data_IF_390552006557
#
_entry.id   IF_390552006557
#
_cell.length_a   1.000
_cell.length_b   1.000
_cell.length_c   1.000
_cell.angle_alpha   90.00
_cell.angle_beta   90.00
_cell.angle_gamma   90.00
#
_symmetry.space_group_name_H-M   'P 1'
#
loop_
_entity.id
_entity.type
_entity.pdbx_description
1 polymer ?
#
# COMPACT_ATOMS: atom_id res chain seq x y z
N UNK A 1 -37.22 33.08 -19.15
CA UNK A 1 -36.99 32.39 -17.86
C UNK A 1 -37.51 31.16 -17.48
N UNK A 2 -39.06 30.72 -18.33
CA UNK A 2 -39.92 29.26 -18.02
C UNK A 2 -38.69 28.36 -18.49
N UNK A 3 -38.22 28.40 -20.17
CA UNK A 3 -37.52 27.38 -20.63
C UNK A 3 -36.20 27.11 -19.85
N UNK A 4 -35.70 28.29 -19.31
CA UNK A 4 -34.48 27.89 -18.36
C UNK A 4 -35.29 26.83 -17.02
N UNK A 5 -35.97 27.04 -16.50
CA UNK A 5 -36.34 26.44 -15.38
C UNK A 5 -36.69 25.22 -15.77
N UNK A 6 -37.56 25.05 -17.10
CA UNK A 6 -37.72 23.46 -17.65
C UNK A 6 -36.71 22.47 -17.74
N UNK A 7 -35.20 22.93 -18.41
CA UNK A 7 -34.11 22.53 -18.72
C UNK A 7 -33.79 22.09 -17.36
N UNK A 8 -33.30 22.85 -16.26
CA UNK A 8 -32.58 22.77 -14.93
C UNK A 8 -33.48 21.76 -14.36
N UNK A 9 -34.85 21.14 -14.61
CA UNK A 9 -35.64 20.66 -14.14
C UNK A 9 -35.53 19.11 -14.54
N UNK A 10 -35.62 19.31 -15.69
CA UNK A 10 -34.80 18.29 -16.86
C UNK A 10 -33.75 17.30 -16.58
N UNK A 11 -32.39 18.33 -16.10
CA UNK A 11 -31.18 18.11 -15.48
C UNK A 11 -31.27 17.22 -14.02
N UNK A 12 -31.81 17.74 -13.72
CA UNK A 12 -32.17 17.38 -11.83
C UNK A 12 -33.02 15.76 -11.97
N UNK A 13 -34.17 15.35 -12.78
CA UNK A 13 -34.51 14.40 -12.90
C UNK A 13 -33.33 13.55 -13.64
N UNK A 14 -32.92 13.60 -14.77
CA UNK A 14 -31.74 12.63 -14.92
C UNK A 14 -30.62 12.52 -14.04
N UNK A 15 -30.04 13.64 -13.38
CA UNK A 15 -28.98 13.89 -12.34
C UNK A 15 -29.81 12.08 -11.10
N UNK A 16 -30.97 12.53 -10.78
CA UNK A 16 -31.67 11.91 -9.43
C UNK A 16 -31.59 10.17 -10.40
N UNK A 17 -32.13 9.68 -11.93
CA UNK A 17 -31.86 9.11 -11.85
C UNK A 17 -30.59 8.13 -12.49
N UNK A 18 -29.78 8.54 -13.04
CA UNK A 18 -28.42 8.55 -12.74
C UNK A 18 -27.60 8.30 -11.44
N UNK A 19 -28.25 8.89 -10.03
CA UNK A 19 -27.40 8.80 -8.90
C UNK A 19 -28.16 7.19 -8.62
N UNK A 20 -29.80 6.92 -8.56
CA UNK A 20 -29.88 5.64 -8.33
C UNK A 20 -29.82 4.25 -9.07
N UNK A 21 -29.39 4.64 -10.70
CA UNK A 21 -29.17 3.59 -11.36
C UNK A 21 -27.69 3.43 -11.03
N UNK A 22 -26.38 4.55 -10.38
CA UNK A 22 -25.41 3.82 -9.67
C UNK A 22 -25.40 3.30 -8.14
N UNK A 23 -26.70 3.42 -7.65
CA UNK A 23 -26.70 2.90 -5.95
C UNK A 23 -27.41 1.64 -6.32
N UNK A 24 -27.76 1.12 -7.65
CA UNK A 24 -28.64 -0.05 -8.09
C UNK A 24 -27.42 -0.86 -8.58
N UNK A 25 -26.23 -0.33 -9.26
CA UNK A 25 -25.05 -0.99 -10.11
C UNK A 25 -24.22 -1.31 -8.54
N UNK A 26 -24.22 0.11 -7.68
CA UNK A 26 -23.13 -0.36 -6.34
C UNK A 26 -23.71 -1.34 -5.58
N UNK A 27 -24.49 -1.95 -5.52
CA UNK A 27 -25.30 -2.52 -4.98
C UNK A 27 -24.95 -4.03 -5.52
N UNK A 28 -25.73 -4.53 -6.73
CA UNK A 28 -25.33 -5.23 -6.97
C UNK A 28 -24.14 -5.84 -7.42
N UNK A 29 -23.05 -4.93 -7.39
CA UNK A 29 -21.61 -5.38 -7.47
C UNK A 29 -21.12 -5.57 -6.05
N UNK A 30 -21.81 -4.94 -4.96
CA UNK A 30 -21.69 -5.27 -3.70
C UNK A 30 -21.84 -7.03 -3.46
N UNK A 31 -23.36 -7.77 -3.97
CA UNK A 31 -24.07 -8.90 -4.37
C UNK A 31 -23.18 -9.17 -4.48
N UNK A 32 -22.70 -9.27 -5.78
CA UNK A 32 -21.76 -10.38 -6.57
C UNK A 32 -20.44 -11.12 -5.66
N UNK A 33 -19.83 -9.32 -4.90
CA UNK A 33 -18.60 -9.60 -4.67
C UNK A 33 -18.46 -10.31 -3.57
N UNK A 34 -19.38 -10.27 -2.95
CA UNK A 34 -19.90 -11.20 -1.91
C UNK A 34 -20.02 -12.19 -1.73
N UNK A 35 -20.82 -12.78 -2.71
CA UNK A 35 -21.02 -14.04 -3.02
C UNK A 35 -19.63 -14.97 -3.97
N UNK A 36 -18.95 -14.24 -4.69
CA UNK A 36 -17.47 -14.42 -4.95
C UNK A 36 -16.73 -14.74 -3.93
N UNK A 37 -16.61 -13.68 -2.89
CA UNK A 37 -15.91 -13.78 -1.83
C UNK A 37 -16.00 -15.47 -1.31
N UNK A 38 -16.84 -15.63 -0.85
CA UNK A 38 -17.55 -17.11 -0.37
C UNK A 38 -16.54 -18.08 -0.95
N UNK A 39 -17.13 -17.88 -2.60
CA UNK A 39 -16.74 -18.91 -3.60
C UNK A 39 -15.46 -19.35 -3.52
N UNK A 40 -14.28 -17.87 -3.47
CA UNK A 40 -13.12 -18.19 -3.09
C UNK A 40 -12.40 -18.42 -2.48
N UNK A 41 -12.93 -18.09 -1.17
CA UNK A 41 -12.28 -18.98 0.23
C UNK A 41 -12.48 -20.26 0.07
N UNK A 42 -13.91 -20.99 -0.40
CA UNK A 42 -13.61 -22.29 0.03
C UNK A 42 -12.64 -23.36 -1.31
N UNK A 43 -12.46 -22.14 -2.59
CA UNK A 43 -11.33 -23.04 -3.68
C UNK A 43 -10.29 -22.55 -2.65
N UNK A 44 -9.87 -21.54 -1.96
CA UNK A 44 -8.65 -21.59 -1.33
C UNK A 44 -8.51 -22.44 -0.13
N UNK A 45 -9.37 -22.84 0.33
CA UNK A 45 -9.28 -23.91 1.86
C UNK A 45 -8.98 -25.51 1.07
N UNK A 46 -9.81 -25.66 -0.03
CA UNK A 46 -9.18 -26.98 -1.45
C UNK A 46 -8.05 -26.88 -1.15
N UNK A 47 -7.15 -25.55 -2.26
CA UNK A 47 -6.06 -25.61 -2.93
C UNK A 47 -5.08 -25.68 -1.52
N UNK A 48 -5.48 -25.13 -0.27
CA UNK A 48 -4.22 -25.01 0.34
C UNK A 48 -4.27 -26.48 1.35
N UNK A 49 -5.52 -27.20 1.59
CA UNK A 49 -5.61 -28.75 1.73
C UNK A 49 -4.86 -29.54 0.76
N UNK A 50 -4.88 -29.32 -0.41
CA UNK A 50 -4.28 -29.95 -1.52
C UNK A 50 -2.28 -29.78 -1.62
N UNK A 51 -2.17 -28.16 -1.69
CA UNK A 51 -0.91 -28.38 -1.31
C UNK A 51 -0.11 -28.75 -0.12
N UNK A 52 -0.72 -28.81 0.89
CA UNK A 52 -0.50 -29.69 2.23
C UNK A 52 -0.58 -31.15 1.87
N UNK A 53 -1.16 -31.66 1.50
CA UNK A 53 -1.31 -33.05 0.91
C UNK A 53 0.08 -33.57 0.23
N UNK A 54 0.26 -32.66 -1.07
CA UNK A 54 1.12 -33.04 -1.82
C UNK A 54 2.62 -32.74 -1.61
N UNK A 55 2.65 -31.70 -0.25
CA UNK A 55 4.04 -31.59 0.61
C UNK A 55 4.32 -32.76 1.39
N UNK A 56 3.21 -33.83 2.12
CA UNK A 56 3.41 -34.71 2.86
C UNK A 56 3.52 -35.86 1.80
N UNK A 57 2.91 -36.13 0.98
CA UNK A 57 3.38 -37.32 -0.03
C UNK A 57 4.73 -37.12 -1.00
N UNK A 58 4.96 -35.69 -0.51
CA UNK A 58 6.43 -35.81 -1.11
C UNK A 58 7.58 -36.07 0.10
N UNK A 59 7.01 -35.61 1.02
CA UNK A 59 7.68 -36.03 2.21
C UNK A 59 8.22 -37.70 3.00
N UNK A 60 7.17 -38.37 2.91
CA UNK A 60 6.67 -39.36 2.32
C UNK A 60 7.33 -40.69 1.25
N UNK A 61 7.39 -40.17 0.35
CA UNK A 61 8.35 -40.44 -0.90
C UNK A 61 9.61 -39.98 -0.52
N UNK A 62 10.18 -39.21 -0.28
CA UNK A 62 11.46 -38.94 0.60
C UNK A 62 12.65 -39.55 1.80
N UNK A 63 11.26 -40.24 2.28
CA UNK A 63 11.83 -41.08 3.68
C UNK A 63 11.42 -42.59 2.98
N UNK A 64 10.89 -42.82 2.60
CA UNK A 64 11.08 -44.18 1.59
C UNK A 64 11.90 -44.14 0.40
N UNK A 65 12.81 -43.19 -0.58
CA UNK A 65 13.93 -43.37 -1.62
C UNK A 65 15.33 -43.89 -0.95
N UNK A 66 15.22 -44.54 -0.33
CA UNK A 66 17.36 -44.99 0.07
C UNK A 66 17.52 -45.33 -1.43
N UNK A 67 18.28 -44.89 -1.91
CA UNK A 67 19.13 -45.75 -2.76
C UNK A 67 19.49 -47.33 -2.43
N UNK A 68 19.39 -48.42 -3.44
CA UNK A 68 19.89 -49.55 -2.76
C UNK A 68 21.39 -49.05 -2.61
N UNK A 69 21.85 -50.16 -1.58
CA UNK A 69 23.32 -49.71 -0.97
C UNK A 69 24.50 -50.51 -2.23
N UNK A 70 24.83 -50.02 -2.65
CA UNK A 70 26.06 -50.32 -3.94
C UNK A 70 26.76 -50.65 -3.26
N UNK A 71 26.71 -51.89 -2.89
CA UNK A 71 28.01 -53.65 -2.74
C UNK A 71 29.38 -52.98 -1.81
N UNK A 72 28.37 -53.42 -0.36
CA UNK A 72 29.67 -53.93 0.57
C UNK A 72 28.75 -54.55 1.42
N UNK A 73 28.85 -56.17 1.29
CA UNK A 73 28.79 -57.08 2.78
C UNK A 73 27.07 -57.73 2.41
N UNK A 74 27.45 -58.84 1.45
CA UNK A 74 26.68 -60.03 1.64
C UNK A 74 26.22 -61.21 1.93
N UNK A 75 25.70 -62.02 2.79
CA UNK A 75 25.50 -63.24 3.08
C UNK A 75 24.88 -63.82 1.83
N UNK A 76 24.22 -65.56 1.54
CA UNK A 76 24.26 -65.76 0.30
C UNK A 76 22.78 -66.43 0.50
N UNK A 77 21.78 -65.64 -0.84
CA UNK A 77 20.45 -65.96 -0.70
C UNK A 77 19.34 -66.19 -0.29
N UNK A 78 17.81 -66.04 -0.95
CA UNK A 78 17.72 -65.86 -2.18
C UNK A 78 17.57 -64.40 -2.80
N UNK A 79 18.46 -64.18 -3.52
CA UNK A 79 18.77 -62.64 -3.83
C UNK A 79 17.93 -62.16 -4.71
N UNK A 80 17.77 -62.26 -5.82
CA UNK A 80 17.19 -62.56 -7.42
C UNK A 80 15.62 -61.57 -6.90
N UNK A 81 14.99 -62.80 -6.54
CA UNK A 81 13.63 -61.93 -5.69
C UNK A 81 13.57 -60.64 -5.12
N UNK A 82 14.45 -60.50 -3.72
CA UNK A 82 14.54 -59.47 -2.86
C UNK A 82 15.41 -58.54 -4.13
N UNK A 83 16.23 -58.61 -4.83
CA UNK A 83 16.47 -57.25 -5.55
C UNK A 83 15.43 -56.97 -6.85
N UNK A 84 14.85 -57.80 -7.63
CA UNK A 84 14.00 -57.44 -7.88
C UNK A 84 13.06 -56.48 -7.44
N UNK A 85 12.55 -56.97 -6.37
CA UNK A 85 11.39 -56.16 -5.67
C UNK A 85 12.09 -54.72 -5.22
N UNK A 86 13.35 -55.01 -5.08
CA UNK A 86 14.21 -53.21 -4.24
C UNK A 86 13.56 -52.93 -5.89
N UNK A 87 14.20 -53.25 -6.49
CA UNK A 87 14.39 -52.55 -8.16
C UNK A 87 13.24 -51.53 -8.89
N UNK A 88 12.06 -52.84 -8.38
CA UNK A 88 10.43 -52.42 -9.00
C UNK A 88 9.92 -51.48 -8.35
N UNK A 89 10.16 -51.61 -6.67
CA UNK A 89 9.67 -50.51 -5.92
C UNK A 89 10.48 -49.07 -5.93
N UNK A 90 11.61 -49.10 -6.68
CA UNK A 90 12.63 -48.03 -6.85
C UNK A 90 11.78 -47.25 -7.97
N UNK A 91 11.96 -48.16 -9.05
CA UNK A 91 10.76 -47.37 -10.28
C UNK A 91 9.59 -47.11 -10.13
N UNK A 92 8.84 -48.00 -8.77
CA UNK A 92 7.32 -47.10 -8.72
C UNK A 92 7.69 -46.04 -7.92
N UNK A 93 8.70 -45.89 -6.74
CA UNK A 93 8.74 -44.33 -6.38
C UNK A 93 9.06 -43.50 -6.60
N UNK A 94 10.14 -43.68 -8.00
CA UNK A 94 10.52 -42.68 -9.25
C UNK A 94 9.00 -42.41 -9.79
N UNK A 95 8.31 -42.98 -10.53
CA UNK A 95 7.16 -42.50 -11.10
C UNK A 95 5.93 -41.81 -10.61
N UNK A 96 5.58 -42.44 -8.93
CA UNK A 96 5.04 -41.61 -8.25
C UNK A 96 5.61 -40.16 -8.04
N UNK A 97 7.43 -40.10 -8.18
CA UNK A 97 7.67 -38.89 -8.02
C UNK A 97 7.49 -37.96 -9.02
N UNK A 98 7.34 -38.12 -10.11
CA UNK A 98 6.76 -37.85 -11.71
C UNK A 98 5.67 -37.19 -11.54
N UNK A 99 4.65 -38.09 -11.23
CA UNK A 99 3.05 -37.92 -10.80
C UNK A 99 2.48 -36.77 -10.11
N UNK A 100 3.54 -36.66 -8.85
CA UNK A 100 3.63 -35.98 -7.92
C UNK A 100 4.02 -34.28 -8.07
N UNK A 101 5.16 -34.54 -8.49
CA UNK A 101 6.00 -33.12 -9.72
C UNK A 101 4.82 -32.71 -10.69
N UNK A 102 4.40 -33.69 -11.30
CA UNK A 102 3.44 -33.04 -12.62
C UNK A 102 1.74 -32.20 -11.85
N UNK A 103 1.16 -32.91 -11.20
CA UNK A 103 0.14 -32.14 -10.00
C UNK A 103 0.90 -31.12 -9.13
N UNK A 104 2.07 -30.85 -8.41
CA UNK A 104 2.84 -29.79 -8.18
C UNK A 104 2.58 -28.82 -9.39
N UNK A 105 3.36 -29.08 -10.55
CA UNK A 105 3.20 -28.16 -11.41
C UNK A 105 1.88 -27.48 -11.98
N UNK A 106 1.02 -28.67 -12.05
CA UNK A 106 -0.57 -28.19 -12.57
C UNK A 106 -1.23 -27.16 -11.64
N UNK A 107 -0.92 -27.25 -10.26
CA UNK A 107 -1.48 -26.60 -9.14
C UNK A 107 -0.60 -25.18 -8.69
N UNK A 108 0.33 -25.05 -9.30
CA UNK A 108 1.52 -24.13 -8.98
C UNK A 108 2.08 -23.07 -10.03
N UNK A 109 1.21 -23.56 -11.67
CA UNK A 109 1.41 -22.95 -12.59
C UNK A 109 0.22 -23.21 -13.33
N UNK A 110 -0.94 -23.63 -12.77
CA UNK A 110 -2.32 -23.14 -13.11
C UNK A 110 -2.87 -22.01 -12.39
N UNK A 111 -4.49 -21.81 -12.60
CA UNK A 111 -4.95 -21.02 -12.23
C UNK A 111 -5.37 -21.36 -10.59
N UNK A 112 -5.73 -22.63 -10.47
CA UNK A 112 -4.99 -22.46 -9.10
C UNK A 112 -3.75 -21.55 -7.77
N UNK A 113 -2.76 -21.68 -8.93
CA UNK A 113 -1.68 -20.55 -8.26
C UNK A 113 -2.26 -19.66 -7.15
N UNK A 114 -3.33 -18.89 -7.69
CA UNK A 114 -3.50 -17.79 -7.34
C UNK A 114 -4.18 -17.87 -6.02
N UNK A 115 -4.87 -18.89 -5.27
CA UNK A 115 -5.36 -19.13 -4.04
C UNK A 115 -4.46 -20.03 -3.55
N UNK A 116 -2.82 -20.21 -3.79
CA UNK A 116 -1.93 -20.48 -2.76
C UNK A 116 -0.93 -19.47 -2.46
N UNK A 117 -0.85 -19.77 -1.19
CA UNK A 117 0.45 -18.62 -0.39
C UNK A 117 1.71 -18.06 -1.58
N UNK A 118 1.23 -17.22 -1.94
CA UNK A 118 2.65 -16.60 -3.22
C UNK A 118 3.78 -17.38 -2.90
N UNK A 119 4.52 -17.87 -4.03
CA UNK A 119 5.84 -18.12 -4.20
C UNK A 119 6.56 -16.65 -3.35
N UNK A 120 7.92 -17.41 -2.81
CA UNK A 120 8.38 -16.23 -2.05
C UNK A 120 9.65 -15.09 -3.28
N UNK A 121 9.18 -14.30 -3.11
CA UNK A 121 9.73 -13.74 -4.26
C UNK A 121 11.54 -13.13 -4.25
N UNK A 122 11.98 -13.29 -5.68
CA UNK A 122 13.92 -13.40 -5.83
C UNK A 122 14.10 -12.51 -4.66
N UNK A 123 15.33 -12.59 -4.36
CA UNK A 123 15.92 -11.54 -3.36
C UNK A 123 16.39 -10.89 -3.44
N UNK A 124 16.66 -10.21 -5.06
CA UNK A 124 16.57 -8.86 -5.58
C UNK A 124 15.25 -8.07 -4.79
N UNK A 125 14.16 -8.77 -5.66
CA UNK A 125 12.64 -7.86 -5.66
C UNK A 125 12.12 -7.85 -3.70
N UNK A 126 12.44 -8.62 -2.99
CA UNK A 126 12.24 -8.36 -1.36
C UNK A 126 13.19 -7.61 -1.21
N UNK A 127 14.34 -7.46 -1.52
CA UNK A 127 15.12 -6.27 -0.95
C UNK A 127 14.76 -4.61 -1.42
N UNK A 128 13.89 -4.87 -2.13
CA UNK A 128 13.02 -3.11 -2.57
C UNK A 128 11.43 -3.64 -2.22
N UNK A 129 10.99 -4.57 -2.36
CA UNK A 129 9.56 -4.24 -1.53
C UNK A 129 9.21 -4.92 -0.34
N UNK A 130 10.34 -5.84 0.23
CA UNK A 130 10.17 -6.32 1.43
C UNK A 130 9.45 -7.26 0.98
N UNK A 131 8.98 -8.04 2.32
CA UNK A 131 7.46 -9.40 2.46
C UNK A 131 6.18 -9.33 1.56
N UNK A 132 6.01 -8.47 0.84
CA UNK A 132 4.78 -8.13 -0.45
C UNK A 132 4.91 -8.94 -1.35
N UNK A 133 3.83 -8.96 -1.54
CA UNK A 133 3.47 -9.24 -3.13
C UNK A 133 3.01 -8.22 -3.97
N UNK A 134 3.62 -8.71 -5.32
CA UNK A 134 3.07 -7.46 -6.42
C UNK A 134 1.72 -7.65 -7.34
N UNK A 135 0.92 -8.49 -6.91
CA UNK A 135 -0.33 -8.81 -7.26
C UNK A 135 -1.25 -8.75 -5.98
N UNK A 136 -1.41 -7.89 -5.55
CA UNK A 136 -2.82 -7.96 -4.67
C UNK A 136 -4.02 -7.78 -5.19
N UNK A 137 -4.75 -8.63 -5.55
CA UNK A 137 -6.04 -9.07 -6.07
C UNK A 137 -7.07 -8.94 -4.78
N UNK A 138 -6.62 -9.43 -3.84
CA UNK A 138 -7.55 -9.25 -2.38
C UNK A 138 -7.30 -8.25 -2.11
N UNK A 139 -8.29 -8.10 -1.22
CA UNK A 139 -8.71 -6.92 0.14
C UNK A 139 -7.79 -6.80 1.14
N UNK A 140 -7.45 -7.95 1.54
CA UNK A 140 -6.43 -7.95 2.58
C UNK A 140 -4.83 -8.01 2.43
N UNK A 141 -4.44 -8.08 0.98
CA UNK A 141 -3.16 -8.29 0.32
C UNK A 141 -3.19 -6.78 0.30
N UNK A 142 -4.14 -6.40 -0.31
CA UNK A 142 -4.07 -4.92 -0.75
C UNK A 142 -3.57 -3.61 1.09
N UNK A 143 -4.32 -4.25 1.96
CA UNK A 143 -4.59 -3.85 3.02
C UNK A 143 -2.88 -3.75 3.24
N UNK A 144 -2.57 -5.30 3.29
CA UNK A 144 -0.86 -5.22 4.10
C UNK A 144 -0.06 -4.49 2.71
N UNK A 145 -0.18 -4.55 1.59
CA UNK A 145 0.93 -3.87 1.14
C UNK A 145 0.61 -2.15 1.31
N UNK A 146 -0.51 -2.07 1.76
CA UNK A 146 -0.48 0.01 2.35
C UNK A 146 0.22 -0.78 3.60
N UNK A 147 -0.28 -0.74 4.50
CA UNK A 147 0.78 -0.59 5.60
C UNK A 147 2.44 -1.32 5.44
N UNK A 148 2.83 -2.29 5.01
CA UNK A 148 4.17 -2.57 4.25
C UNK A 148 4.74 -1.40 4.02
N UNK A 149 4.05 -0.58 3.24
CA UNK A 149 4.71 0.79 2.53
C UNK A 149 4.38 1.88 3.56
N UNK A 150 3.24 2.06 4.07
CA UNK A 150 3.73 3.02 5.08
C UNK A 150 4.51 2.74 6.00
N UNK A 151 4.52 1.85 6.49
CA UNK A 151 6.00 1.02 7.30
C UNK A 151 7.19 1.26 6.81
N UNK A 152 7.61 0.69 5.92
CA UNK A 152 8.74 1.50 4.63
C UNK A 152 8.84 2.87 5.22
N UNK A 153 7.95 3.60 4.53
CA UNK A 153 7.99 5.28 4.78
C UNK A 153 8.70 5.89 5.72
N UNK A 154 8.18 5.16 6.92
CA UNK A 154 8.24 5.78 8.45
C UNK A 154 9.87 5.24 8.45
N UNK A 155 9.69 4.16 8.76
CA UNK A 155 11.61 3.87 8.54
C UNK A 155 12.59 4.68 7.79
N UNK A 156 12.50 4.80 6.70
CA UNK A 156 13.11 5.42 5.67
C UNK A 156 13.20 7.04 6.14
N UNK A 157 11.98 7.61 5.99
CA UNK A 157 11.92 8.86 6.60
C UNK A 157 12.53 9.48 7.76
N UNK A 158 12.94 8.38 8.61
CA UNK A 158 13.63 8.51 9.98
C UNK A 158 15.63 8.64 9.81
N UNK A 159 15.13 7.81 8.71
CA UNK A 159 16.85 7.60 7.66
C UNK A 159 17.30 9.00 7.33
N UNK A 160 16.32 9.28 6.52
CA UNK A 160 16.39 10.25 5.82
C UNK A 160 16.54 11.81 6.61
N UNK A 161 16.34 11.64 7.77
CA UNK A 161 16.54 13.18 8.54
C UNK A 161 17.65 12.77 9.24
N UNK A 162 18.31 11.60 10.06
CA UNK A 162 19.35 11.14 10.61
C UNK A 162 20.53 11.43 9.56
N UNK A 163 20.88 10.80 8.48
CA UNK A 163 21.92 10.50 8.18
C UNK A 163 22.55 12.13 7.48
N UNK A 164 22.18 13.10 6.87
CA UNK A 164 22.16 14.23 6.87
C UNK A 164 22.41 14.95 8.14
N UNK A 165 21.44 14.67 9.01
CA UNK A 165 22.18 15.32 10.22
C UNK A 165 23.35 14.99 10.76
N UNK A 166 23.23 13.78 10.72
CA UNK A 166 24.77 13.15 10.88
C UNK A 166 26.24 13.78 10.40
N UNK A 167 25.78 13.55 9.08
CA UNK A 167 26.72 14.89 8.27
C UNK A 167 26.97 15.80 8.64
N UNK A 168 26.13 16.60 8.79
CA UNK A 168 26.43 18.34 9.10
C UNK A 168 26.87 18.33 10.46
N UNK A 169 26.49 17.64 11.51
CA UNK A 169 27.40 17.58 12.49
C UNK A 169 28.69 17.05 12.66
N UNK A 170 29.03 16.60 11.77
CA UNK A 170 30.45 15.32 11.42
C UNK A 170 30.89 16.59 10.41
N UNK A 171 30.76 17.44 9.64
CA UNK A 171 31.28 18.14 9.02
C UNK A 171 31.65 19.28 9.92
N UNK A 172 31.02 19.63 10.99
CA UNK A 172 31.67 20.94 12.18
C UNK A 172 32.47 20.12 12.59
N UNK A 173 32.43 19.36 13.55
CA UNK A 173 32.97 18.68 14.47
C UNK A 173 34.29 17.99 14.48
N UNK A 174 34.21 17.27 13.41
CA UNK A 174 35.65 16.60 12.78
C UNK A 174 36.41 17.00 11.47
N UNK A 175 35.66 17.41 10.50
CA UNK A 175 36.35 17.58 9.69
C UNK A 175 36.66 19.19 9.12
N UNK A 176 36.45 19.64 9.55
CA UNK A 176 36.92 21.50 10.02
C UNK A 176 36.19 22.40 8.48
N UNK A 177 34.92 21.74 8.33
CA UNK A 177 34.02 21.68 6.99
C UNK A 177 34.33 21.37 5.77
N UNK A 178 35.54 20.28 5.68
CA UNK A 178 35.57 19.37 4.30
C UNK A 178 34.43 18.17 4.56
N UNK A 179 33.81 18.02 3.87
CA UNK A 179 32.93 16.33 3.83
C UNK A 179 33.98 15.92 2.86
N UNK A 180 34.21 14.66 3.43
CA UNK A 180 34.63 13.29 2.88
C UNK A 180 34.01 12.97 1.90
N UNK A 181 34.30 12.37 0.38
CA UNK A 181 33.31 11.90 -0.59
C UNK A 181 32.57 10.92 -0.06
N UNK A 182 33.51 9.92 0.63
CA UNK A 182 32.89 8.66 0.97
C UNK A 182 31.29 8.78 1.63
N UNK A 183 31.40 9.60 2.85
CA UNK A 183 30.06 9.34 3.63
C UNK A 183 29.10 9.73 2.58
N UNK A 184 29.20 10.85 1.96
CA UNK A 184 28.26 11.82 0.91
C UNK A 184 27.82 10.72 -0.11
N UNK A 185 28.99 10.25 -0.85
CA UNK A 185 28.45 8.99 -1.50
C UNK A 185 27.69 7.70 -0.96
N UNK A 186 27.71 7.40 -0.14
CA UNK A 186 26.99 6.75 0.69
C UNK A 186 26.02 7.12 1.16
N UNK A 187 25.25 8.15 1.09
CA UNK A 187 24.21 8.76 1.69
C UNK A 187 23.28 9.02 -0.05
N UNK A 188 24.43 9.16 -1.00
CA UNK A 188 23.89 9.68 -2.50
C UNK A 188 22.96 7.88 -3.02
N UNK A 189 24.10 7.25 -2.33
CA UNK A 189 23.28 5.10 -2.91
C UNK A 189 22.34 5.23 -1.90
N UNK A 190 22.09 5.22 -1.11
CA UNK A 190 21.23 5.02 -0.15
C UNK A 190 19.90 5.73 -0.58
N UNK A 191 20.15 7.23 -0.78
CA UNK A 191 18.77 7.71 -1.71
C UNK A 191 18.38 7.48 -2.60
N UNK A 192 19.74 7.16 -4.19
CA UNK A 192 19.13 6.20 -5.05
C UNK A 192 18.11 5.06 -4.95
N UNK A 193 18.56 4.07 -3.59
CA UNK A 193 17.90 3.44 -2.93
C UNK A 193 16.48 3.18 -2.55
N UNK A 194 16.28 4.55 -1.94
CA UNK A 194 15.30 4.79 -1.37
C UNK A 194 14.25 5.19 -2.28
N UNK A 195 14.53 6.26 -3.33
CA UNK A 195 13.53 6.74 -4.65
C UNK A 195 13.41 5.41 -5.14
N UNK A 196 14.39 4.33 -5.48
CA UNK A 196 13.79 3.21 -6.46
C UNK A 196 12.89 2.90 -5.83
N UNK A 197 12.88 2.48 -4.52
CA UNK A 197 11.98 1.74 -3.32
C UNK A 197 10.79 2.04 -3.49
N UNK A 198 11.12 3.41 -3.43
CA UNK A 198 10.02 4.69 -3.20
C UNK A 198 8.59 4.25 -4.58
N UNK A 199 9.55 4.32 -5.62
CA UNK A 199 9.04 4.34 -7.09
C UNK A 199 8.39 3.03 -7.36
N UNK A 200 8.75 1.89 -6.97
CA UNK A 200 8.59 0.66 -7.38
C UNK A 200 7.28 0.30 -6.28
N UNK A 201 7.42 0.60 -5.01
CA UNK A 201 5.94 0.56 -4.32
C UNK A 201 5.14 1.61 -4.64
N UNK A 202 5.28 2.35 -4.80
CA UNK A 202 4.11 3.36 -5.00
C UNK A 202 3.52 2.81 -7.14
N UNK A 203 4.28 2.56 -8.00
CA UNK A 203 3.81 1.66 -9.35
C UNK A 203 2.79 0.43 -8.40
N UNK A 204 3.30 -0.56 -8.18
CA UNK A 204 2.72 -1.53 -7.29
C UNK A 204 1.12 -1.36 -6.64
N UNK A 205 1.11 -0.15 -5.95
CA UNK A 205 0.12 0.42 -5.62
C UNK A 205 -1.07 1.04 -6.20
N UNK A 206 -0.57 1.48 -7.49
CA UNK A 206 -1.34 2.21 -8.61
C UNK A 206 -1.54 0.85 -9.08
N UNK A 207 -0.87 0.45 -10.09
CA UNK A 207 -1.35 -1.26 -10.39
C UNK A 207 -2.25 -2.10 -9.60
N UNK A 208 -2.23 -1.67 -8.58
CA UNK A 208 -3.45 -2.28 -7.58
C UNK A 208 -4.59 -1.26 -7.20
N UNK A 209 -5.12 -0.05 -7.79
CA UNK A 209 -6.10 0.28 -7.71
C UNK A 209 -5.91 1.59 -6.91
N UNK A 210 -4.49 1.46 -6.30
CA UNK A 210 -4.73 2.60 -5.48
C UNK A 210 -4.44 4.87 -6.24
N UNK A 211 -5.08 5.13 -5.69
CA UNK A 211 -5.19 6.24 -6.19
C UNK A 211 -4.32 7.45 -5.63
N UNK A 212 -2.95 7.25 -6.45
CA UNK A 212 -1.84 7.99 -6.32
C UNK A 212 -1.82 9.30 -7.18
N UNK A 213 -1.24 10.11 -7.14
CA UNK A 213 -1.42 11.12 -8.06
C UNK A 213 0.44 11.05 -9.20
N UNK A 214 0.02 10.94 -10.10
CA UNK A 214 1.11 10.90 -11.34
C UNK A 214 2.62 11.77 -10.93
N UNK A 215 2.12 12.73 -10.49
CA UNK A 215 3.12 13.50 -9.84
C UNK A 215 4.42 12.97 -9.02
N UNK A 216 3.94 12.31 -8.52
CA UNK A 216 4.76 11.43 -6.89
C UNK A 216 5.30 10.86 -7.49
N UNK A 217 4.85 9.78 -8.73
CA UNK A 217 5.87 8.75 -9.20
C UNK A 217 6.94 10.00 -10.10
N UNK A 218 6.59 10.56 -10.57
CA UNK A 218 7.79 10.87 -11.86
C UNK A 218 8.44 12.07 -10.60
N UNK A 219 7.89 12.29 -9.58
CA UNK A 219 9.20 13.33 -8.85
C UNK A 219 9.90 11.98 -7.96
N UNK A 220 9.72 10.82 -8.08
CA UNK A 220 10.49 9.68 -7.51
C UNK A 220 11.53 9.14 -8.82
N UNK A 221 11.35 9.58 -9.91
CA UNK A 221 11.77 9.37 -10.89
C UNK A 221 13.12 10.36 -11.10
N UNK A 222 12.59 11.28 -10.87
CA UNK A 222 13.49 12.99 -11.21
C UNK A 222 14.60 12.27 -10.07
N UNK A 223 14.15 11.94 -8.60
CA UNK A 223 15.37 12.27 -7.67
C UNK A 223 16.27 11.02 -7.91
N UNK A 224 15.24 10.09 -7.99
CA UNK A 224 16.87 8.36 -8.90
C UNK A 224 17.55 9.17 -9.56
N UNK A 225 17.01 9.79 -10.79
CA UNK A 225 18.29 10.58 -11.98
C UNK A 225 19.06 11.33 -11.10
N UNK A 226 18.83 12.12 -10.12
CA UNK A 226 19.33 12.82 -9.45
C UNK A 226 20.19 12.20 -8.45
N UNK A 227 19.60 11.43 -8.07
CA UNK A 227 21.02 10.71 -7.46
C UNK A 227 22.29 9.95 -7.84
N UNK A 228 21.42 9.44 -8.79
CA UNK A 228 22.65 8.81 -10.09
C UNK A 228 23.99 9.61 -11.05
N UNK A 229 23.32 10.90 -10.80
CA UNK A 229 24.32 11.58 -11.70
C UNK A 229 24.56 12.55 -10.25
N UNK A 230 24.44 12.25 -8.89
CA UNK A 230 25.04 12.75 -7.69
C UNK A 230 26.26 11.99 -7.22
N UNK A 231 25.91 10.82 -7.57
CA UNK A 231 26.83 9.37 -7.50
C UNK A 231 28.07 9.78 -8.51
N UNK A 232 28.25 10.23 -9.77
CA UNK A 232 29.32 10.18 -10.63
C UNK A 232 29.64 11.76 -10.06
N UNK A 233 29.65 12.58 -9.15
CA UNK A 233 30.21 13.72 -9.01
C UNK A 233 31.26 13.26 -8.13
N UNK A 234 32.57 13.82 -8.62
CA UNK A 234 33.24 13.98 -7.76
C UNK A 234 33.81 14.81 -6.22
N UNK A 235 33.83 14.98 -5.20
CA UNK A 235 34.06 15.77 -4.51
C UNK A 235 35.39 16.18 -4.18
N UNK A 236 35.14 17.24 -4.95
CA UNK A 236 36.74 18.22 -4.71
C UNK A 236 37.59 18.30 -3.29
N UNK A 237 38.38 17.94 -3.37
CA UNK A 237 39.26 18.15 -2.42
C UNK A 237 39.73 19.15 -1.82
N UNK A 238 41.04 19.57 -0.86
CA UNK A 238 41.81 20.32 -0.81
C UNK A 238 42.34 21.18 -2.35
N UNK A 239 42.94 22.30 -2.52
CA UNK A 239 42.64 23.35 -1.10
C UNK A 239 41.00 24.13 -1.82
N UNK A 240 40.79 24.65 -0.70
CA UNK A 240 39.69 25.31 -0.72
C UNK A 240 37.99 24.47 -0.37
N UNK A 241 37.93 23.40 -0.32
CA UNK A 241 36.81 22.35 0.15
C UNK A 241 35.21 22.95 0.62
N UNK A 242 36.18 24.14 1.88
CA UNK A 242 34.83 24.34 2.24
C UNK A 242 33.86 25.54 1.90
N UNK A 243 34.20 26.36 0.12
CA UNK A 243 33.62 27.10 -0.73
C UNK A 243 33.15 25.76 -1.76
N UNK A 244 34.00 25.10 -2.29
CA UNK A 244 33.38 23.80 -3.14
C UNK A 244 32.12 23.21 -2.76
N UNK A 245 32.17 23.29 -1.62
CA UNK A 245 31.61 22.13 -1.22
C UNK A 245 30.00 22.97 -0.69
N UNK A 246 29.92 23.99 -1.06
CA UNK A 246 28.70 24.96 -0.51
C UNK A 246 27.30 24.43 -1.17
N UNK A 247 27.41 23.85 -1.73
CA UNK A 247 26.07 23.19 -2.88
C UNK A 247 25.66 22.00 -2.15
N UNK A 248 26.85 21.18 -1.75
CA UNK A 248 26.29 20.06 -0.75
C UNK A 248 25.89 20.23 0.45
N UNK A 249 26.51 21.24 1.20
CA UNK A 249 25.88 21.78 2.35
C UNK A 249 24.76 22.21 2.52
N UNK A 250 24.47 23.22 1.42
CA UNK A 250 22.40 23.64 1.20
C UNK A 250 21.88 22.12 0.97
N UNK A 251 22.19 21.45 0.15
CA UNK A 251 21.44 20.16 -0.44
C UNK A 251 21.42 19.17 1.16
N UNK A 252 22.13 19.18 1.59
CA UNK A 252 21.87 18.43 3.27
C UNK A 252 21.26 19.17 4.24
N UNK A 253 21.20 20.45 4.20
CA UNK A 253 20.74 21.60 5.08
C UNK A 253 18.99 21.48 4.77
N UNK A 254 18.35 21.35 3.39
CA UNK A 254 17.36 21.20 2.61
C UNK A 254 16.59 19.79 2.94
N UNK A 255 17.78 18.51 2.57
CA UNK A 255 17.36 17.59 3.29
C UNK A 255 16.87 16.96 4.55
N UNK A 256 17.70 17.76 5.61
CA UNK A 256 17.22 17.82 7.17
C UNK A 256 15.39 18.50 6.81
N UNK A 257 15.34 19.22 6.17
CA UNK A 257 13.88 20.69 6.60
C UNK A 257 13.24 19.36 5.49
N UNK A 258 13.29 18.65 4.42
CA UNK A 258 12.66 17.65 3.85
C UNK A 258 12.53 16.35 4.54
N UNK A 259 13.22 16.04 5.32
CA UNK A 259 13.15 14.70 6.23
C UNK A 259 11.87 15.15 7.44
N UNK A 260 11.82 16.37 8.23
CA UNK A 260 10.83 16.73 9.07
C UNK A 260 9.79 16.76 8.50
N UNK A 261 9.48 17.22 6.98
CA UNK A 261 8.07 17.64 6.35
C UNK A 261 7.89 15.54 6.35
N UNK A 262 8.99 15.36 5.47
CA UNK A 262 8.41 13.57 5.19
C UNK A 262 7.77 12.85 6.61
N UNK A 263 8.68 13.16 7.78
CA UNK A 263 7.74 12.63 8.75
C UNK A 263 6.33 13.00 9.32
N UNK A 264 6.24 14.00 8.89
CA UNK A 264 4.38 15.30 9.05
C UNK A 264 3.79 14.72 8.36
N UNK A 265 4.50 14.45 7.07
CA UNK A 265 3.74 13.92 6.08
C UNK A 265 3.14 12.50 5.85
N UNK A 266 3.75 11.80 6.08
CA UNK A 266 3.74 10.01 6.64
C UNK A 266 2.69 10.08 7.93
N UNK A 267 3.17 10.62 8.58
CA UNK A 267 1.63 10.56 10.18
C UNK A 267 0.50 11.02 9.63
N UNK A 268 0.34 12.33 8.88
CA UNK A 268 -0.99 12.61 8.51
C UNK A 268 -1.25 11.70 7.49
N UNK A 269 -0.80 11.50 6.30
CA UNK A 269 -0.95 9.92 5.81
C UNK A 269 -1.75 8.82 5.71
N UNK A 270 -1.16 8.81 7.25
CA UNK A 270 -1.22 7.13 7.96
C UNK A 270 -2.50 7.59 8.59
N UNK A 271 -2.72 8.58 9.35
CA UNK A 271 -4.15 9.11 10.42
C UNK A 271 -5.09 9.42 9.31
N UNK A 272 -5.03 9.90 8.41
CA UNK A 272 -6.10 9.60 7.41
C UNK A 272 -6.86 8.38 6.45
N UNK A 273 -5.55 7.29 6.49
CA UNK A 273 -5.89 5.70 5.88
C UNK A 273 -6.43 5.40 7.32
N UNK A 274 -6.19 5.10 8.02
CA UNK A 274 -7.04 4.38 9.39
C UNK A 274 -8.52 5.15 9.99
N UNK A 275 -8.59 6.23 9.77
CA UNK A 275 -9.76 7.00 9.63
C UNK A 275 -10.63 6.35 8.76
N UNK A 276 -10.40 6.63 7.25
CA UNK A 276 -11.20 5.55 6.18
C UNK A 276 -11.40 4.50 6.45
N UNK A 277 -10.67 3.61 6.91
CA UNK A 277 -10.67 1.79 7.17
C UNK A 277 -11.88 2.22 8.25
N UNK A 278 -11.50 3.10 9.53
CA UNK A 278 -12.65 3.01 10.54
C UNK A 278 -14.07 3.59 9.79
N UNK A 279 -14.11 4.53 8.87
CA UNK A 279 -15.40 5.37 8.37
C UNK A 279 -16.20 3.96 7.82
N UNK A 280 -15.06 3.32 6.74
CA UNK A 280 -15.79 2.31 6.13
C UNK A 280 -16.20 1.17 7.05
N UNK A 281 -15.59 0.62 7.60
CA UNK A 281 -16.40 -0.34 8.90
C UNK A 281 -17.49 0.34 9.08
N UNK A 282 -17.85 1.67 9.95
CA UNK A 282 -18.95 1.74 10.29
C UNK A 282 -19.95 2.39 9.70
N UNK A 283 -19.74 2.56 8.16
CA UNK A 283 -20.71 2.42 7.25
C UNK A 283 -21.52 1.41 6.58
N UNK A 284 -20.62 0.42 7.07
CA UNK A 284 -21.47 -1.05 6.51
C UNK A 284 -21.55 -1.47 7.57
N UNK A 285 -21.74 -1.52 8.28
CA UNK A 285 -22.50 -1.72 10.41
C UNK A 285 -23.22 -1.21 10.06
N UNK A 286 -23.71 0.34 9.66
CA UNK A 286 -25.18 0.96 9.51
C UNK A 286 -25.95 0.21 8.50
N UNK A 287 -25.54 -0.33 7.10
CA UNK A 287 -25.17 -0.88 5.99
C UNK A 287 -26.76 -1.88 6.73
N UNK A 288 -25.72 -2.84 6.99
CA UNK A 288 -26.11 -4.15 7.77
C UNK A 288 -27.22 -4.08 8.56
N UNK A 289 -27.39 -3.18 9.68
CA UNK A 289 -28.56 -2.66 10.78
C UNK A 289 -29.80 -2.01 10.14
N UNK A 290 -29.43 -1.49 8.84
CA UNK A 290 -31.05 -1.18 8.24
C UNK A 290 -31.20 -2.07 7.35
N UNK A 291 -30.41 -3.02 6.49
CA UNK A 291 -31.40 -4.44 6.00
C UNK A 291 -31.90 -5.37 7.56
N UNK A 292 -31.46 -5.44 8.39
CA UNK A 292 -32.01 -6.36 9.31
C UNK A 292 -33.33 -5.19 9.94
N UNK A 293 -33.23 -4.32 10.68
CA UNK A 293 -34.38 -3.24 10.44
C UNK A 293 -35.62 -3.64 9.32
N UNK A 294 -35.01 -3.19 7.96
CA UNK A 294 -35.83 -3.85 6.72
C UNK A 294 -36.76 -5.15 6.45
N UNK A 295 -35.44 -6.11 7.26
CA UNK A 295 -36.39 -7.56 7.26
C UNK A 295 -37.16 -7.77 8.47
N UNK A 296 -36.53 -7.24 9.70
CA UNK A 296 -37.81 -6.94 10.82
C UNK A 296 -38.91 -6.54 11.07
N UNK A 297 -39.40 -5.28 9.98
CA UNK A 297 -40.59 -4.90 9.75
C UNK A 297 -41.17 -5.55 8.24
N UNK A 298 -40.29 -6.42 7.43
CA UNK A 298 -41.30 -7.14 6.46
C UNK A 298 -41.72 -8.46 7.48
N UNK A 299 -41.18 -8.50 8.35
CA UNK A 299 -41.52 -9.90 8.98
C UNK A 299 -42.47 -9.67 10.02
N UNK A 300 -42.85 -8.41 10.42
CA UNK A 300 -44.20 -7.72 11.61
C UNK A 300 -44.82 -7.82 10.35
N UNK A 301 -44.79 -6.91 9.54
CA UNK A 301 -46.03 -6.69 8.68
C UNK A 301 -46.48 -8.04 8.30
N UNK A 302 -45.42 -9.68 7.54
CA UNK A 302 -46.13 -10.96 6.69
C UNK A 302 -46.81 -11.40 8.24
N UNK A 303 -46.24 -11.64 9.41
CA UNK A 303 -46.63 -12.32 10.24
C UNK A 303 -48.01 -12.31 11.02
N UNK A 304 -48.02 -10.38 10.95
CA UNK A 304 -49.21 -9.96 11.82
C UNK A 304 -49.66 -10.62 13.15
N UNK A 305 -48.69 -10.52 13.97
CA UNK A 305 -48.50 -11.26 15.38
C UNK A 305 -50.35 -11.28 16.09
N UNK A 306 -50.82 -12.10 16.29
CA UNK A 306 -51.85 -12.66 16.59
C UNK A 306 -52.21 -11.78 18.98
N UNK A 307 -51.18 -12.32 19.04
CA UNK A 307 -50.68 -11.78 20.90
C UNK A 307 -49.31 -10.87 20.68
N UNK A 308 -49.41 -10.40 22.17
CA UNK A 308 -48.20 -9.70 22.49
C UNK A 308 -47.31 -10.96 22.89
N UNK A 309 -47.24 -11.95 22.99
CA UNK A 309 -46.39 -13.19 23.33
C UNK A 309 -45.91 -13.58 21.72
N UNK A 310 -46.24 -13.56 20.33
CA UNK A 310 -45.70 -13.36 19.59
C UNK A 310 -44.91 -12.46 18.60
N UNK A 311 -45.12 -11.02 19.43
CA UNK A 311 -44.53 -10.01 19.21
C UNK A 311 -42.77 -10.48 20.03
N UNK A 312 -43.00 -10.92 21.81
CA UNK A 312 -41.83 -10.71 22.00
C UNK A 312 -40.82 -12.22 21.58
N UNK A 313 -41.58 -13.18 21.12
CA UNK A 313 -40.71 -13.91 20.47
C UNK A 313 -40.00 -13.76 19.22
N UNK A 314 -40.78 -12.76 18.32
CA UNK A 314 -40.40 -12.27 17.72
C UNK A 314 -39.09 -11.49 17.91
N UNK A 315 -39.30 -10.96 18.50
CA UNK A 315 -38.21 -9.77 18.91
C UNK A 315 -37.51 -10.02 19.93
N UNK A 316 -37.34 -10.96 20.66
CA UNK A 316 -36.89 -12.43 21.14
C UNK A 316 -35.47 -12.71 20.58
N UNK A 317 -36.01 -13.59 19.27
CA UNK A 317 -35.11 -14.09 18.19
C UNK A 317 -34.28 -13.05 17.44
N UNK A 318 -34.94 -12.30 17.40
CA UNK A 318 -34.00 -11.24 16.76
C UNK A 318 -33.22 -10.53 17.23
N UNK A 319 -33.38 -10.32 19.02
CA UNK A 319 -32.37 -9.46 19.45
C UNK A 319 -31.25 -10.74 19.79
N UNK A 320 -31.94 -11.82 19.99
CA UNK A 320 -30.93 -12.99 20.11
C UNK A 320 -29.97 -12.88 18.57
N UNK A 321 -30.36 -12.78 17.39
CA UNK A 321 -29.41 -12.94 16.24
C UNK A 321 -28.49 -11.28 15.78
N UNK A 322 -29.20 -10.22 16.68
CA UNK A 322 -28.43 -8.92 16.80
C UNK A 322 -27.03 -9.48 17.55
N UNK A 323 -27.38 -9.71 18.64
CA UNK A 323 -26.03 -9.69 19.43
C UNK A 323 -25.11 -11.04 19.15
N UNK A 324 -25.78 -12.26 18.36
CA UNK A 324 -24.44 -13.07 18.01
C UNK A 324 -23.97 -12.49 17.32
N UNK A 325 -24.32 -11.99 16.07
CA UNK A 325 -23.47 -10.84 15.22
C UNK A 325 -22.83 -9.87 16.38
N UNK A 326 -22.93 -8.63 16.95
CA UNK A 326 -22.56 -7.91 17.45
C UNK A 326 -21.80 -8.72 18.64
N UNK A 327 -21.20 -9.90 18.93
CA UNK A 327 -20.54 -10.74 19.51
C UNK A 327 -19.22 -11.24 18.25
N UNK A 328 -19.80 -11.73 17.84
CA UNK A 328 -18.76 -11.90 16.21
C UNK A 328 -17.93 -10.83 15.96
N UNK A 329 -18.31 -9.49 15.96
CA UNK A 329 -17.73 -8.63 15.69
C UNK A 329 -16.89 -8.25 16.87
N UNK A 330 -17.58 -7.84 17.80
CA UNK A 330 -16.67 -7.63 19.17
C UNK A 330 -15.31 -8.77 19.46
N UNK A 331 -15.33 -9.73 19.34
CA UNK A 331 -14.12 -10.77 19.29
C UNK A 331 -13.29 -10.44 18.71
N UNK A 332 -13.16 -9.36 17.37
CA UNK A 332 -12.57 -9.28 16.18
C UNK A 332 -11.37 -8.41 16.88
N UNK A 333 -11.65 -8.18 17.93
CA UNK A 333 -10.73 -6.76 18.74
C UNK A 333 -9.58 -7.49 19.58
N UNK A 334 -9.26 -8.59 19.74
CA UNK A 334 -8.66 -9.50 20.61
C UNK A 334 -8.42 -10.85 20.16
N UNK A 335 -6.71 -10.88 19.47
CA UNK A 335 -5.99 -12.22 18.75
C UNK A 335 -6.42 -12.33 17.39
N UNK A 336 -5.16 -12.71 16.49
CA UNK A 336 -5.29 -12.61 15.24
C UNK A 336 -6.01 -14.07 14.66
N UNK A 337 -7.07 -14.00 14.50
CA UNK A 337 -7.70 -14.74 13.05
C UNK A 337 -8.14 -13.80 11.86
N UNK A 338 -7.55 -14.18 10.82
CA UNK A 338 -7.63 -13.32 9.12
C UNK A 338 -9.50 -13.24 9.03
N UNK A 339 -10.11 -13.96 10.07
CA UNK A 339 -11.23 -14.55 9.04
C UNK A 339 -12.61 -13.48 8.73
N UNK A 340 -12.52 -12.49 9.40
CA UNK A 340 -13.80 -11.75 9.05
C UNK A 340 -14.13 -10.47 8.95
N UNK A 341 -12.69 -10.11 8.36
CA UNK A 341 -12.97 -8.07 7.93
C UNK A 341 -13.45 -8.22 6.51
N UNK A 342 -13.84 -8.77 6.05
CA UNK A 342 -14.65 -9.33 4.91
C UNK A 342 -15.26 -8.31 3.84
N UNK A 343 -15.99 -7.82 4.31
CA UNK A 343 -17.28 -7.40 3.82
C UNK A 343 -17.44 -5.57 3.72
N UNK A 344 -15.89 -4.91 4.80
CA UNK A 344 -16.76 -3.30 5.02
C UNK A 344 -15.75 -2.14 4.68
N UNK A 345 -15.11 -2.64 3.00
CA UNK A 345 -14.52 -1.41 2.91
C UNK A 345 -14.59 -0.69 1.11
N UNK A 346 -15.73 -0.84 0.73
CA UNK A 346 -15.69 -0.03 -0.19
C UNK A 346 -15.02 1.56 -0.56
N UNK A 347 -14.88 1.95 0.58
CA UNK A 347 -14.40 3.23 0.73
C UNK A 347 -13.00 3.54 1.12
N UNK A 348 -11.94 2.30 1.17
CA UNK A 348 -10.84 2.40 1.18
C UNK A 348 -9.81 2.37 0.08
N UNK A 349 -10.84 2.18 -1.41
CA UNK A 349 -10.24 2.32 -2.81
C UNK A 349 -9.61 3.82 -3.14
N UNK A 350 -10.05 5.05 -2.51
CA UNK A 350 -9.26 5.85 -2.85
C UNK A 350 -8.74 6.62 -2.03
N UNK A 351 -7.14 7.17 -1.76
CA UNK A 351 -6.54 8.10 -0.83
C UNK A 351 -7.19 9.36 -1.38
N UNK A 352 -8.07 9.55 -1.81
CA UNK A 352 -9.17 11.20 -2.08
C UNK A 352 -9.59 10.98 -0.78
N UNK A 353 -9.80 12.21 -1.20
CA UNK A 353 -10.62 13.52 0.35
C UNK A 353 -11.90 13.07 0.32
N UNK A 354 -12.31 12.15 1.58
CA UNK A 354 -13.61 11.95 2.17
C UNK A 354 -13.44 12.88 3.28
N UNK A 355 -15.17 13.82 3.91
CA UNK A 355 -15.14 15.11 4.39
C UNK A 355 -14.63 15.27 5.94
N UNK A 356 -14.78 16.19 6.31
CA UNK A 356 -14.08 16.39 7.88
C UNK A 356 -12.74 16.75 8.16
N UNK A 357 -11.96 17.32 9.00
CA UNK A 357 -11.18 16.98 10.20
C UNK A 357 -12.04 16.27 10.81
N UNK A 358 -11.57 15.00 10.51
CA UNK A 358 -11.93 14.30 11.69
C UNK A 358 -11.46 14.33 13.37
N UNK A 359 -11.79 14.55 14.00
CA UNK A 359 -11.56 14.35 15.75
C UNK A 359 -10.56 14.35 16.34
N UNK A 360 -9.19 13.93 15.58
CA UNK A 360 -7.81 14.26 15.89
C UNK A 360 -6.74 15.12 14.95
N UNK A 361 -7.02 15.48 13.93
CA UNK A 361 -6.36 16.49 13.36
C UNK A 361 -6.00 17.99 13.11
N UNK A 362 -6.91 18.33 13.96
CA UNK A 362 -7.36 19.79 14.11
C UNK A 362 -5.65 20.49 14.52
N UNK A 363 -5.12 21.17 13.09
CA UNK A 363 -4.12 22.21 13.55
C UNK A 363 -2.90 21.59 12.84
N UNK A 364 -2.81 19.87 12.35
CA UNK A 364 -1.68 19.35 11.57
C UNK A 364 -1.48 19.91 10.48
N UNK A 365 -2.53 20.24 9.12
CA UNK A 365 -2.29 21.19 8.15
C UNK A 365 -1.98 22.28 8.06
N UNK A 366 -2.30 23.11 9.35
CA UNK A 366 -1.85 24.59 9.50
C UNK A 366 -0.47 24.28 9.47
N UNK A 367 0.14 23.54 10.15
CA UNK A 367 1.53 23.30 10.57
C UNK A 367 2.39 22.87 9.14
N UNK A 368 1.51 21.96 8.28
CA UNK A 368 2.58 21.03 7.41
C UNK A 368 2.31 22.21 6.21
N UNK A 369 0.95 23.06 5.89
CA UNK A 369 1.16 23.65 4.74
C UNK A 369 2.07 24.73 4.56
N UNK A 370 2.51 25.64 5.49
CA UNK A 370 3.17 26.55 5.29
C UNK A 370 4.81 26.22 5.52
N UNK A 371 4.93 25.29 5.99
CA UNK A 371 6.49 24.40 5.78
C UNK A 371 6.66 23.58 4.24
N UNK A 372 6.01 23.02 4.01
CA UNK A 372 5.61 22.75 2.28
C UNK A 372 6.15 23.57 1.15
N UNK A 373 5.76 24.98 1.48
CA UNK A 373 6.15 26.14 0.60
C UNK A 373 7.58 26.46 1.14
N UNK A 374 7.74 26.66 2.27
CA UNK A 374 8.91 27.44 2.45
C UNK A 374 10.40 26.30 2.15
N UNK A 375 10.21 24.86 1.88
CA UNK A 375 10.82 23.76 1.56
C UNK A 375 10.60 23.48 -0.32
N UNK A 376 9.92 24.14 -0.74
CA UNK A 376 10.02 24.03 -1.97
C UNK A 376 10.67 25.54 -2.79
N UNK A 377 10.31 26.32 -2.34
CA UNK A 377 11.32 27.78 -2.20
C UNK A 377 12.79 27.57 -1.67
N UNK A 378 12.78 27.01 -0.75
CA UNK A 378 14.30 26.39 -0.63
C UNK A 378 15.06 25.10 -1.43
N UNK A 379 13.82 24.20 -1.65
CA UNK A 379 14.43 23.69 -3.05
C UNK A 379 14.92 24.15 -4.13
N UNK A 380 13.95 24.79 -4.62
CA UNK A 380 14.43 26.26 -5.72
C UNK A 380 15.81 26.97 -5.74
N UNK A 381 15.61 27.46 -4.30
CA UNK A 381 17.06 28.47 -4.26
C UNK A 381 18.30 27.68 -4.00
N UNK A 382 18.34 26.00 -3.58
CA UNK A 382 19.23 25.03 -3.73
C UNK A 382 19.42 25.17 -5.00
N UNK A 383 18.69 24.72 -5.84
CA UNK A 383 18.93 24.15 -7.68
C UNK A 383 19.37 25.36 -8.43
N UNK A 384 19.22 26.79 -7.77
CA UNK A 384 19.48 28.57 -8.67
C UNK A 384 21.14 28.75 -8.37
N UNK A 385 21.22 28.09 -6.90
CA UNK A 385 22.86 28.31 -6.43
C UNK A 385 23.60 27.40 -6.67
N UNK A 386 23.53 26.39 -6.88
CA UNK A 386 24.37 25.27 -8.42
C UNK A 386 24.35 25.73 -9.39
N UNK A 387 22.62 25.96 -10.12
CA UNK A 387 23.40 27.22 -11.35
C UNK A 387 23.88 28.36 -11.56
N UNK A 388 23.79 29.07 -10.34
CA UNK A 388 25.11 30.25 -10.46
C UNK A 388 26.76 30.16 -9.96
N UNK A 389 26.88 28.81 -8.79
CA UNK A 389 28.09 28.74 -8.89
C UNK A 389 28.69 27.76 -10.11
N UNK A 390 28.08 27.15 -11.31
CA UNK A 390 28.20 26.40 -11.92
C UNK A 390 28.52 27.39 -13.37
N UNK A 391 27.89 28.55 -13.28
CA UNK A 391 27.81 29.64 -13.92
C UNK A 391 29.39 30.45 -14.30
N UNK A 392 29.35 30.84 -12.78
CA UNK A 392 30.50 31.53 -11.93
C UNK A 392 32.03 31.27 -12.43
N UNK A 393 32.00 29.65 -12.79
CA UNK A 393 33.26 28.85 -13.15
C UNK A 393 33.79 28.62 -11.56
N UNK A 394 33.47 28.35 -10.58
CA UNK A 394 33.59 28.00 -9.31
C UNK A 394 33.48 26.58 -9.54
N UNK A 395 32.65 25.51 -9.85
CA UNK A 395 32.66 24.19 -9.80
C UNK A 395 32.06 24.12 -11.48
N UNK A 396 32.73 23.66 -12.86
CA UNK A 396 32.17 23.84 -14.06
C UNK A 396 31.95 22.45 -14.47
N UNK A 397 31.46 21.36 -13.15
CA UNK A 397 31.12 20.05 -13.56
C UNK A 397 29.49 20.09 -14.60
N UNK A 398 29.34 19.71 -15.37
CA UNK A 398 27.59 19.25 -15.72
C UNK A 398 26.87 18.77 -14.88
N UNK A 399 27.62 17.84 -13.85
CA UNK A 399 26.46 17.30 -13.26
C UNK A 399 25.89 18.16 -12.18
N UNK A 400 26.86 19.32 -11.67
CA UNK A 400 26.13 20.67 -10.65
C UNK A 400 25.05 21.38 -11.89
N UNK A 401 24.99 21.34 -13.03
CA UNK A 401 24.19 22.09 -13.93
C UNK A 401 23.23 21.45 -14.17
N UNK A 402 23.48 19.95 -14.36
CA UNK A 402 21.81 18.96 -14.25
C UNK A 402 21.12 19.06 -13.00
N UNK A 403 21.47 18.89 -12.13
CA UNK A 403 21.16 18.42 -10.72
C UNK A 403 20.42 20.10 -10.60
N UNK A 404 21.05 20.72 -10.93
CA UNK A 404 20.58 22.15 -10.30
C UNK A 404 19.20 22.74 -10.98
N UNK A 405 19.37 22.74 -12.39
CA UNK A 405 17.80 22.25 -13.55
C UNK A 405 17.10 21.71 -13.21
N UNK A 406 16.98 19.94 -12.61
CA UNK A 406 16.67 19.27 -11.99
C UNK A 406 15.67 19.45 -10.67
N UNK A 407 16.77 20.32 -9.31
CA UNK A 407 15.76 20.79 -8.54
C UNK A 407 15.05 22.02 -8.45
N UNK A 408 15.15 22.55 -9.43
CA UNK A 408 14.52 23.76 -9.55
C UNK A 408 13.30 23.01 -10.49
N UNK A 409 13.28 22.66 -11.63
CA UNK A 409 11.96 21.37 -12.02
C UNK A 409 10.97 20.84 -11.27
N UNK A 410 11.64 20.11 -10.12
CA UNK A 410 11.12 19.35 -8.87
C UNK A 410 10.54 20.69 -7.88
N UNK A 411 10.78 21.36 -7.28
CA UNK A 411 10.39 22.90 -6.89
C UNK A 411 9.05 23.08 -7.54
N UNK A 412 8.90 23.67 -8.75
CA UNK A 412 7.80 23.84 -9.47
C UNK A 412 7.15 22.84 -9.46
N UNK A 413 7.10 21.82 -9.97
CA UNK A 413 5.99 20.56 -9.52
C UNK A 413 5.95 20.64 -8.55
N UNK A 414 6.58 20.75 -7.43
CA UNK A 414 6.07 20.09 -5.67
C UNK A 414 5.31 21.41 -5.92
N UNK A 415 5.25 22.49 -5.56
CA UNK A 415 4.26 23.89 -5.82
C UNK A 415 3.26 23.72 -6.56
N UNK A 416 3.31 23.49 -8.07
CA UNK A 416 2.24 23.32 -8.53
C UNK A 416 1.33 22.51 -8.02
N UNK A 417 1.53 21.09 -7.64
CA UNK A 417 1.04 19.85 -7.35
C UNK A 417 -0.02 20.62 -6.00
N UNK A 418 0.55 21.30 -5.02
CA UNK A 418 0.38 21.66 -3.73
C UNK A 418 -1.04 22.97 -3.84
N UNK A 419 -0.59 24.19 -4.24
CA UNK A 419 -1.84 24.59 -5.19
C UNK A 419 -2.81 24.02 -5.04
N UNK A 420 -2.94 23.23 -6.73
CA UNK A 420 -3.74 22.30 -7.08
C UNK A 420 -4.40 21.87 -5.82
N UNK A 421 -3.75 21.21 -4.76
CA UNK A 421 -4.55 20.39 -4.17
C UNK A 421 -5.02 21.41 -2.86
N UNK A 422 -4.84 22.27 -2.59
CA UNK A 422 -5.54 23.37 -2.01
C UNK A 422 -6.48 24.13 -2.73
N UNK A 423 -6.74 24.48 -3.89
CA UNK A 423 -7.68 24.72 -4.63
C UNK A 423 -8.61 24.04 -4.87
N UNK A 424 -8.34 22.59 -5.05
CA UNK A 424 -9.22 21.12 -4.93
C UNK A 424 -10.12 20.98 -3.44
N UNK A 425 -9.31 21.42 -2.34
CA UNK A 425 -10.02 21.29 -0.86
C UNK A 425 -10.67 22.64 -0.60
N UNK A 426 -10.46 23.88 -0.94
CA UNK A 426 -11.07 24.97 -0.94
C UNK A 426 -12.07 25.04 -1.68
N UNK A 427 -12.52 24.08 -2.59
CA UNK A 427 -13.86 24.54 -3.60
C UNK A 427 -14.58 23.42 -3.32
N UNK A 428 -14.49 22.22 -2.67
CA UNK A 428 -15.02 21.39 -2.24
C UNK A 428 -15.41 21.71 -0.60
N UNK A 429 -14.74 22.38 0.19
CA UNK A 429 -15.08 22.92 1.55
C UNK A 429 -16.18 24.08 1.06
N UNK A 430 -16.04 24.95 0.15
CA UNK A 430 -17.07 25.96 -0.69
C UNK A 430 -18.30 25.22 -0.88
N UNK A 431 -18.26 23.74 -1.20
CA UNK A 431 -20.02 23.07 -1.46
C UNK A 431 -20.57 22.88 -0.78
N UNK A 432 -20.25 22.28 0.54
CA UNK A 432 -20.70 21.95 1.35
C UNK A 432 -21.26 23.05 2.65
N UNK A 433 -20.00 24.19 2.71
CA UNK A 433 -20.78 25.26 3.31
C UNK A 433 -22.04 25.68 2.96
N UNK A 434 -22.15 25.49 1.32
CA UNK A 434 -23.50 25.97 0.43
C UNK A 434 -24.62 24.88 0.44
N UNK A 435 -24.27 23.56 0.79
CA UNK A 435 -25.31 22.60 1.05
C UNK A 435 -25.80 22.53 2.56
N UNK A 436 -24.90 23.14 3.67
CA UNK A 436 -24.89 22.99 4.87
C UNK A 436 -26.31 23.99 5.37
N UNK A 437 -26.26 25.66 4.28
CA UNK A 437 -26.98 26.44 4.46
C UNK A 437 -28.36 26.29 3.40
N UNK A 438 -28.53 25.10 3.49
CA UNK A 438 -29.61 24.93 2.30
C UNK A 438 -30.97 24.40 2.87
N UNK A 439 -30.43 23.57 4.02
CA UNK A 439 -31.56 22.78 4.85
C UNK A 439 -32.51 23.73 5.83
N UNK A 440 -31.91 24.91 5.49
CA UNK A 440 -32.89 26.07 6.76
C UNK A 440 -33.67 27.24 6.12
N UNK A 441 -33.49 26.75 5.34
CA UNK A 441 -34.91 28.24 4.40
C UNK A 441 -35.99 27.18 3.69
N UNK A 442 -36.18 25.74 3.70
CA UNK A 442 -37.10 25.06 3.31
C UNK A 442 -37.97 24.59 4.61
#
# INVERSE_FOLDING_TARGET
MEKSETETRRIEEEVERVVEAAKELQDSASSLISKSWSEEQSLRQRALSLDSSIKRCHSLLSRNSLPPPLYNKAPPLPHFLSLYLHYHRYIYILLLQEDLQRAKCLVADGDAASFLPSKPQGKFLRMFLGPINVRASRKDVQLKVKEEYNSYRDRTALLFLLFPSVLLVLRSWLWNGCLPAFPVQLYQAWLLFLYTGLALRENILRANGSDIRPWWIYHHYCAMIMALVSLTWEIKGQPDCAQKQRGVQLFLQWAMMQGVAMLLQNRYQRQRLYTRIALGKAASQRAEEKEILANFSSTMSRRRPNSMVDVVMVQGRWLGDLEVRNKKFSYSDGEGDDTETFGHAQLAKRMDVVWGETAGVDGQLWLLCPLLFILQGFEAYVGLQLLRTAFVGVVTEWQVIFCGILLVFMAVGNFLNTVQTLIAKSRFKAKMKRSKSKPELE
#
